data_IF_110209391495
#
_entry.id   IF_110209391495
#
_cell.length_a   1.000
_cell.length_b   1.000
_cell.length_c   1.000
_cell.angle_alpha   90.00
_cell.angle_beta   90.00
_cell.angle_gamma   90.00
#
_symmetry.space_group_name_H-M   'P 1'
#
loop_
_entity.id
_entity.type
_entity.pdbx_description
1 polymer ?
#
# COMPACT_ATOMS: atom_id res chain seq x y z
N UNK A 1 -4.92 2.78 18.71
CA UNK A 1 -4.31 3.76 19.87
C UNK A 1 -3.69 4.85 18.66
N UNK A 2 -4.27 6.22 18.67
CA UNK A 2 -3.42 6.85 17.80
C UNK A 2 -1.98 7.43 18.07
N UNK A 3 -1.18 6.76 17.48
CA UNK A 3 -0.38 7.32 17.61
C UNK A 3 0.41 9.17 17.78
N UNK A 4 1.12 9.54 18.46
CA UNK A 4 1.32 11.06 18.64
C UNK A 4 1.60 11.30 17.02
N UNK A 5 0.57 12.44 16.73
CA UNK A 5 1.16 13.09 15.09
C UNK A 5 2.65 14.00 15.83
N UNK A 6 3.34 13.78 14.79
CA UNK A 6 4.80 14.07 14.96
C UNK A 6 4.30 16.13 15.22
N UNK A 7 5.51 16.15 16.21
CA UNK A 7 5.43 18.39 16.08
C UNK A 7 5.40 18.40 14.35
N UNK A 8 4.49 19.54 14.34
CA UNK A 8 4.27 20.50 12.70
C UNK A 8 5.33 21.10 12.14
N UNK A 9 6.25 21.35 12.95
CA UNK A 9 7.99 21.79 12.30
C UNK A 9 8.98 21.28 12.20
N UNK A 10 8.74 19.58 11.97
CA UNK A 10 9.86 18.81 11.71
C UNK A 10 9.17 17.88 10.44
N UNK A 11 9.54 17.67 9.15
CA UNK A 11 9.34 16.81 8.45
C UNK A 11 8.98 15.24 8.88
N UNK A 12 8.04 14.54 8.76
CA UNK A 12 7.95 13.51 9.32
C UNK A 12 9.01 12.44 8.41
N UNK A 13 9.44 12.81 7.28
CA UNK A 13 10.15 11.78 5.78
C UNK A 13 11.63 12.54 5.89
N UNK A 14 12.32 13.34 6.84
CA UNK A 14 13.91 13.50 7.31
C UNK A 14 14.65 12.42 6.62
N UNK A 15 13.77 10.91 7.74
CA UNK A 15 14.97 9.88 7.27
C UNK A 15 14.68 9.28 5.75
N UNK A 16 14.22 10.28 4.88
CA UNK A 16 14.31 9.75 3.02
C UNK A 16 15.00 11.02 2.65
N UNK A 17 16.06 12.36 3.30
CA UNK A 17 16.65 12.91 2.67
C UNK A 17 18.16 12.04 2.33
N UNK A 18 18.34 11.47 2.82
CA UNK A 18 19.78 10.47 2.39
C UNK A 18 19.54 9.97 1.10
N UNK A 19 20.76 10.06 -0.01
CA UNK A 19 20.94 9.39 -1.37
C UNK A 19 21.44 8.57 -1.20
N UNK A 20 20.49 7.22 -1.39
CA UNK A 20 20.86 6.13 -0.87
C UNK A 20 22.33 5.71 -1.87
N UNK A 21 22.83 5.95 -2.85
CA UNK A 21 23.31 5.79 -3.68
C UNK A 21 24.67 6.12 -3.23
N UNK A 22 25.09 7.05 -2.25
CA UNK A 22 26.18 7.73 -0.87
C UNK A 22 26.26 6.35 -0.45
N UNK A 23 25.93 5.22 0.16
CA UNK A 23 26.17 4.09 0.89
C UNK A 23 26.82 3.39 0.04
N UNK A 24 25.78 2.91 -1.43
CA UNK A 24 26.67 1.85 -1.99
C UNK A 24 28.02 2.04 -2.90
N UNK A 25 28.97 0.97 -2.32
CA UNK A 25 30.23 0.48 -3.05
C UNK A 25 29.76 1.34 -4.58
N UNK A 26 31.31 2.25 -4.87
CA UNK A 26 30.91 2.80 -6.33
C UNK A 26 31.13 1.58 -7.43
N UNK A 27 29.85 1.90 -8.06
CA UNK A 27 29.81 1.29 -9.69
C UNK A 27 28.88 -0.20 -9.85
N UNK A 28 27.72 -0.02 -9.53
CA UNK A 28 26.94 -0.89 -10.65
C UNK A 28 26.09 -0.47 -11.23
N UNK A 29 25.94 -0.23 -12.40
CA UNK A 29 25.34 0.11 -13.32
C UNK A 29 24.03 -0.22 -13.68
N UNK A 30 23.75 -1.34 -13.15
CA UNK A 30 22.71 -1.64 -13.41
C UNK A 30 21.59 -1.33 -11.83
N UNK A 31 21.74 -0.34 -11.61
CA UNK A 31 20.65 0.36 -10.36
C UNK A 31 20.34 1.71 -11.17
N UNK A 32 18.56 1.21 -11.67
CA UNK A 32 17.88 2.23 -11.80
C UNK A 32 18.17 3.75 -10.93
N UNK A 33 17.70 5.02 -11.46
CA UNK A 33 17.45 6.34 -10.77
C UNK A 33 16.76 6.09 -9.01
N UNK A 34 17.12 6.66 -8.21
CA UNK A 34 15.73 6.63 -7.58
C UNK A 34 14.60 7.61 -7.61
N UNK A 35 13.80 7.18 -7.10
CA UNK A 35 13.00 8.30 -7.01
C UNK A 35 12.95 9.60 -6.03
N UNK A 36 12.82 10.57 -6.64
CA UNK A 36 12.91 12.29 -5.91
C UNK A 36 11.92 12.95 -6.08
N UNK A 37 11.64 13.46 -4.70
CA UNK A 37 10.28 13.91 -4.47
C UNK A 37 10.73 15.23 -3.25
N UNK A 38 10.39 16.55 -3.77
CA UNK A 38 10.44 17.54 -2.95
C UNK A 38 9.64 17.82 -1.27
N UNK A 39 10.07 17.51 -0.48
CA UNK A 39 9.52 17.66 0.44
C UNK A 39 8.79 19.23 0.78
N UNK A 40 8.01 19.38 2.23
CA UNK A 40 7.34 20.88 2.75
C UNK A 40 8.31 22.12 2.95
N UNK A 41 9.83 21.01 3.52
CA UNK A 41 10.76 22.27 3.67
C UNK A 41 11.44 22.09 2.48
N UNK A 42 11.44 21.81 1.33
CA UNK A 42 11.91 22.11 0.18
C UNK A 42 13.32 21.12 0.13
N UNK A 43 13.66 20.00 1.38
CA UNK A 43 14.84 18.95 0.92
C UNK A 43 13.84 18.35 -0.13
N UNK A 44 15.18 17.56 -0.59
CA UNK A 44 14.98 16.51 -1.63
C UNK A 44 14.54 14.89 -0.69
N UNK A 45 13.83 14.44 -1.09
CA UNK A 45 13.22 12.69 -0.60
C UNK A 45 13.73 11.72 -1.64
N UNK A 46 14.15 11.03 -1.20
CA UNK A 46 14.92 10.06 -1.96
C UNK A 46 13.78 8.45 -1.65
N UNK A 47 13.61 7.91 -2.75
CA UNK A 47 13.05 6.82 -2.62
C UNK A 47 13.57 5.51 -3.68
N UNK A 48 13.56 4.13 -2.90
CA UNK A 48 14.67 3.06 -3.51
C UNK A 48 13.76 1.99 -3.20
N UNK A 49 12.97 1.90 -2.23
CA UNK A 49 12.51 0.13 -1.52
C UNK A 49 11.16 0.39 -1.08
N UNK A 50 10.51 1.35 -1.28
CA UNK A 50 9.00 1.75 -0.87
C UNK A 50 9.14 2.34 0.31
N UNK A 51 10.20 2.77 1.45
CA UNK A 51 10.61 3.21 2.49
C UNK A 51 9.54 4.50 2.75
N UNK A 52 10.17 5.03 1.68
CA UNK A 52 9.02 6.52 1.89
C UNK A 52 7.83 6.61 1.83
N UNK A 53 7.06 5.94 0.82
CA UNK A 53 5.55 5.40 0.57
C UNK A 53 5.32 4.85 2.21
N UNK A 54 5.56 4.14 2.44
CA UNK A 54 5.67 3.36 3.56
C UNK A 54 5.45 4.38 4.80
N UNK A 55 6.21 5.12 4.84
CA UNK A 55 5.90 6.62 6.02
C UNK A 55 4.99 7.53 5.49
N UNK A 56 4.84 7.42 4.11
CA UNK A 56 3.67 8.43 3.53
C UNK A 56 2.20 7.73 4.11
N UNK A 57 1.81 6.35 4.22
CA UNK A 57 0.64 5.98 4.30
C UNK A 57 0.83 5.74 5.81
N UNK A 58 1.95 5.59 6.82
CA UNK A 58 1.89 5.70 8.22
C UNK A 58 1.54 6.86 8.84
N UNK A 59 1.64 8.24 7.97
CA UNK A 59 1.32 9.55 8.45
C UNK A 59 -0.14 9.70 8.17
N UNK A 60 -0.91 9.05 7.34
CA UNK A 60 -2.00 9.57 6.89
C UNK A 60 -2.17 10.44 6.28
N UNK A 61 -1.36 10.76 5.27
CA UNK A 61 -0.65 11.86 4.67
C UNK A 61 -1.16 12.07 2.62
N UNK A 62 -2.38 12.07 2.54
CA UNK A 62 -3.15 11.74 1.34
C UNK A 62 -2.45 12.98 0.54
N UNK A 63 -2.35 14.16 0.76
CA UNK A 63 -1.74 15.13 -0.19
C UNK A 63 -0.45 14.43 -0.89
N UNK A 64 0.23 14.19 -0.14
CA UNK A 64 1.41 13.74 -0.43
C UNK A 64 1.89 12.34 -1.43
N UNK A 65 0.81 11.52 -0.73
CA UNK A 65 0.56 10.56 -1.37
C UNK A 65 -0.04 10.63 -3.17
N UNK A 66 -0.60 11.76 -2.83
CA UNK A 66 -0.62 12.20 -4.76
C UNK A 66 0.23 12.80 -5.09
N UNK A 67 0.98 13.42 -4.40
CA UNK A 67 2.16 13.64 -5.15
C UNK A 67 3.15 12.61 -5.49
N UNK A 68 3.15 12.00 -4.85
CA UNK A 68 4.33 10.72 -5.34
C UNK A 68 3.62 9.53 -6.12
N UNK A 69 2.41 9.61 -6.74
CA UNK A 69 1.91 8.82 -7.24
C UNK A 69 1.75 9.19 -8.82
N UNK A 70 2.17 10.47 -8.56
CA UNK A 70 2.51 11.19 -10.22
C UNK A 70 3.64 11.15 -10.06
N UNK A 71 4.49 10.77 -9.73
CA UNK A 71 6.07 10.56 -9.85
C UNK A 71 6.21 9.05 -10.14
N UNK A 72 6.04 8.26 -9.83
CA UNK A 72 5.58 6.82 -10.31
C UNK A 72 5.80 6.32 -10.82
N UNK A 73 7.52 5.81 -11.75
CA UNK A 73 7.55 5.06 -13.00
C UNK A 73 6.60 4.55 -13.30
N UNK A 74 6.60 3.28 -12.15
CA UNK A 74 5.98 1.92 -11.80
C UNK A 74 4.69 1.43 -11.91
N UNK A 75 3.59 3.03 -13.23
CA UNK A 75 2.50 2.26 -14.07
C UNK A 75 3.05 1.28 -14.93
N UNK A 76 3.42 0.39 -14.47
CA UNK A 76 4.05 -0.89 -15.53
C UNK A 76 2.53 -1.22 -16.20
N UNK A 77 2.71 -2.13 -16.77
CA UNK A 77 1.78 -2.34 -17.45
C UNK A 77 0.84 -3.70 -17.02
N UNK A 78 -0.19 -2.99 -16.47
CA UNK A 78 -1.79 -3.46 -16.65
C UNK A 78 -1.36 -4.88 -17.51
N UNK A 79 -0.90 -6.20 -17.28
CA UNK A 79 -0.71 -7.31 -18.41
C UNK A 79 -2.07 -8.05 -18.08
N UNK A 80 -3.26 -8.23 -18.40
CA UNK A 80 -3.97 -9.04 -18.35
C UNK A 80 -3.72 -10.28 -18.44
N UNK A 81 -3.58 -11.32 -17.28
CA UNK A 81 -3.21 -12.56 -17.32
C UNK A 81 -4.67 -13.01 -18.68
N UNK A 82 -4.13 -14.02 -20.06
CA UNK A 82 -5.31 -14.79 -20.26
C UNK A 82 -6.46 -15.65 -19.24
N UNK A 83 -7.30 -15.05 -19.09
CA UNK A 83 -8.38 -15.21 -18.01
C UNK A 83 -8.87 -14.34 -17.29
N UNK A 84 -9.49 -13.13 -17.75
CA UNK A 84 -10.38 -11.54 -17.71
C UNK A 84 -10.26 -11.74 -16.22
N UNK A 85 -9.08 -11.10 -15.51
CA UNK A 85 -8.85 -10.45 -14.50
C UNK A 85 -8.13 -9.51 -14.29
N UNK A 86 -7.95 -8.05 -13.86
CA UNK A 86 -7.07 -7.41 -13.92
C UNK A 86 -5.87 -7.60 -12.27
N UNK A 87 -4.55 -7.62 -12.52
CA UNK A 87 -3.64 -7.49 -11.73
C UNK A 87 -3.11 -6.33 -11.45
N UNK A 88 -3.01 -6.00 -10.16
CA UNK A 88 -2.07 -5.19 -9.48
C UNK A 88 -1.01 -5.34 -8.83
N UNK A 89 0.31 -5.01 -9.47
CA UNK A 89 1.31 -5.39 -9.24
C UNK A 89 1.50 -4.32 -7.97
N UNK A 90 1.15 -5.51 -6.65
CA UNK A 90 1.57 -4.39 -5.53
C UNK A 90 3.04 -5.28 -4.60
N UNK A 91 3.96 -4.81 -5.55
CA UNK A 91 5.82 -5.47 -5.11
C UNK A 91 5.40 -4.63 -3.94
N UNK A 92 5.65 -3.46 -3.84
CA UNK A 92 5.68 -2.86 -1.90
C UNK A 92 4.63 -3.08 -1.13
N UNK A 93 3.71 -3.77 -1.50
CA UNK A 93 2.52 -4.21 -0.09
C UNK A 93 1.95 -3.12 -0.04
N UNK A 94 1.36 -1.80 -0.72
CA UNK A 94 1.09 -0.75 -0.42
C UNK A 94 -0.49 -1.05 0.23
N UNK A 95 -1.09 -1.71 -0.73
CA UNK A 95 -2.32 -2.32 -0.54
C UNK A 95 -2.83 -2.92 0.93
N UNK A 96 -2.29 -3.91 1.21
CA UNK A 96 -2.11 -4.48 2.60
C UNK A 96 -1.55 -3.27 3.41
N UNK A 97 -0.50 -2.79 3.54
CA UNK A 97 -0.59 -1.36 4.35
C UNK A 97 -1.29 -0.81 5.07
N UNK A 98 -2.23 -0.37 3.31
CA UNK A 98 -3.52 0.96 4.14
C UNK A 98 -4.96 0.00 4.43
N UNK A 99 -5.06 -1.10 4.29
CA UNK A 99 -6.06 -2.21 4.90
C UNK A 99 -5.32 -2.73 6.36
N UNK A 100 -4.35 -3.27 6.64
CA UNK A 100 -3.85 -3.15 8.15
C UNK A 100 -4.48 -1.90 8.91
N UNK A 101 -3.53 -0.80 8.42
CA UNK A 101 -3.51 0.48 9.16
C UNK A 101 -4.74 0.97 9.26
N UNK A 102 -5.67 0.50 8.36
CA UNK A 102 -7.16 1.27 8.49
C UNK A 102 -7.23 3.19 7.16
N UNK A 103 -6.05 2.93 7.03
CA UNK A 103 -6.44 4.40 6.00
C UNK A 103 -7.21 4.36 4.83
N UNK A 104 -8.67 4.53 4.80
CA UNK A 104 -9.95 4.21 3.90
C UNK A 104 -9.51 5.67 3.16
N UNK A 105 -8.75 6.63 3.59
CA UNK A 105 -8.94 7.29 2.66
C UNK A 105 -7.93 7.63 1.29
N UNK A 106 -6.21 6.80 1.95
CA UNK A 106 -5.71 6.29 0.98
C UNK A 106 -5.79 5.21 0.38
N UNK A 107 -6.42 3.77 0.75
CA UNK A 107 -6.88 3.30 0.09
C UNK A 107 -7.69 3.50 -1.09
N UNK A 108 -8.47 4.58 -1.09
CA UNK A 108 -9.58 4.64 -1.45
C UNK A 108 -8.54 5.51 -3.24
N UNK A 109 -7.44 6.31 -2.48
CA UNK A 109 -6.98 7.30 -3.46
C UNK A 109 -5.59 5.98 -4.32
N UNK A 110 -5.19 5.29 -4.16
CA UNK A 110 -4.63 3.95 -4.30
C UNK A 110 -4.82 3.32 -5.56
N UNK A 111 -6.75 2.92 -5.30
CA UNK A 111 -7.35 2.29 -6.15
C UNK A 111 -8.16 3.11 -7.22
N UNK A 112 -8.05 4.17 -7.11
CA UNK A 112 -8.53 4.94 -8.34
C UNK A 112 -7.53 5.49 -9.10
N UNK A 113 -6.16 5.38 -8.58
CA UNK A 113 -5.26 5.80 -9.49
C UNK A 113 -4.53 4.24 -9.83
N UNK A 114 -4.45 3.63 -9.17
CA UNK A 114 -4.24 1.54 -10.16
C UNK A 114 -5.55 1.58 -10.94
N UNK A 115 -6.05 1.90 -11.02
CA UNK A 115 -7.98 1.62 -11.71
C UNK A 115 -8.33 2.81 -12.88
N UNK A 116 -7.24 3.93 -12.93
CA UNK A 116 -7.25 4.49 -13.78
C UNK A 116 -7.20 3.93 -15.01
N UNK A 117 -8.20 4.46 -15.90
CA UNK A 117 -8.71 3.90 -17.46
C UNK A 117 -9.56 2.32 -17.23
N UNK A 118 -9.56 1.66 -16.38
CA UNK A 118 -9.81 0.33 -16.51
C UNK A 118 -11.33 0.42 -16.42
N UNK A 119 -12.00 -0.74 -17.42
CA UNK A 119 -13.08 -1.02 -16.43
C UNK A 119 -13.95 -1.30 -14.93
N UNK A 120 -14.83 -0.54 -14.88
CA UNK A 120 -15.01 -0.32 -13.63
C UNK A 120 -15.52 -1.74 -12.93
N UNK A 121 -16.18 -2.68 -13.83
CA UNK A 121 -16.89 -3.79 -13.82
C UNK A 121 -15.28 -4.81 -13.69
N UNK A 122 -14.38 -4.72 -13.91
CA UNK A 122 -13.46 -5.77 -14.36
C UNK A 122 -12.92 -5.73 -12.58
N UNK A 123 -12.73 -7.20 -12.49
CA UNK A 123 -12.46 -7.80 -11.08
C UNK A 123 -10.61 -7.49 -10.82
N UNK A 124 -10.15 -6.90 -9.77
CA UNK A 124 -9.01 -6.76 -9.51
C UNK A 124 -8.61 -7.89 -8.81
N UNK A 125 -7.64 -8.27 -8.96
CA UNK A 125 -6.65 -8.94 -8.00
C UNK A 125 -4.81 -8.63 -7.24
N UNK A 126 -4.25 -8.97 -6.26
CA UNK A 126 -2.96 -8.44 -5.97
C UNK A 126 -2.22 -9.56 -5.86
N UNK A 127 -1.30 -9.35 -7.11
CA UNK A 127 -0.60 -10.74 -7.44
C UNK A 127 0.90 -10.84 -6.63
N UNK A 128 1.26 -10.67 -5.60
CA UNK A 128 2.95 -10.59 -5.29
C UNK A 128 2.70 -11.35 -4.05
N UNK A 129 1.92 -11.39 -3.41
CA UNK A 129 1.71 -12.18 -2.10
C UNK A 129 0.61 -12.84 -1.77
N UNK A 130 -0.24 -13.30 -2.61
CA UNK A 130 -2.08 -13.95 -2.45
C UNK A 130 -2.42 -13.31 -1.21
N UNK A 131 -2.62 -12.07 -1.20
CA UNK A 131 -3.44 -11.46 -0.19
C UNK A 131 -4.49 -10.91 -0.82
N UNK A 132 -5.32 -11.03 0.40
CA UNK A 132 -6.88 -10.48 -0.17
C UNK A 132 -7.14 -8.96 0.80
N UNK A 133 -7.35 -8.02 -0.05
CA UNK A 133 -7.49 -7.08 0.81
C UNK A 133 -8.82 -6.94 1.99
N UNK A 134 -9.61 -7.36 1.76
CA UNK A 134 -11.40 -7.81 2.07
C UNK A 134 -10.59 -8.95 3.39
N UNK A 135 -9.65 -9.81 3.77
CA UNK A 135 -9.45 -10.57 4.42
C UNK A 135 -8.05 -9.63 5.46
N UNK A 136 -7.38 -9.14 4.84
CA UNK A 136 -6.25 -8.27 5.86
C UNK A 136 -6.93 -7.34 6.51
N UNK A 137 -8.25 -6.09 6.03
CA UNK A 137 -8.92 -5.13 6.59
C UNK A 137 -10.05 -6.27 7.65
N UNK A 138 -10.27 -7.30 7.45
CA UNK A 138 -11.30 -7.79 8.75
C UNK A 138 -10.27 -8.60 9.42
N UNK A 139 -8.89 -8.98 9.19
CA UNK A 139 -8.12 -9.83 10.64
C UNK A 139 -7.68 -8.58 11.46
N UNK A 140 -7.82 -7.82 10.63
CA UNK A 140 -7.26 -6.21 11.55
C UNK A 140 -8.44 -5.59 12.08
N UNK A 141 -9.33 -5.85 11.83
CA UNK A 141 -10.77 -5.36 12.90
C UNK A 141 -10.94 -3.86 12.05
N UNK A 142 -10.77 -3.62 10.82
CA UNK A 142 -11.18 -1.99 10.19
C UNK A 142 -12.92 -1.60 9.37
N UNK A 143 -13.37 -2.08 10.13
CA UNK A 143 -14.77 -2.36 9.66
C UNK A 143 -15.06 -1.36 8.56
N UNK A 144 -14.69 0.22 8.51
CA UNK A 144 -14.89 0.57 7.74
C UNK A 144 -14.54 0.61 5.92
N UNK A 145 -13.42 -0.43 6.11
CA UNK A 145 -12.08 -0.69 5.40
C UNK A 145 -13.18 -1.83 4.79
N UNK A 146 -13.55 -2.88 5.52
CA UNK A 146 -14.36 -3.98 4.86
C UNK A 146 -15.94 -3.60 4.80
N UNK A 147 -16.71 -2.61 5.21
CA UNK A 147 -17.61 -1.83 4.58
C UNK A 147 -17.63 -1.60 3.00
N UNK A 148 -16.61 -0.30 2.88
CA UNK A 148 -15.81 -0.50 1.94
C UNK A 148 -16.03 -1.22 0.54
N UNK A 149 -14.91 -2.21 1.03
CA UNK A 149 -14.22 -3.38 -0.25
C UNK A 149 -16.18 -4.45 -0.60
N UNK A 150 -16.71 -4.39 0.76
CA UNK A 150 -18.36 -5.26 0.25
C UNK A 150 -19.06 -4.37 -0.29
N UNK A 151 -19.37 -3.03 -0.59
CA UNK A 151 -20.18 -2.45 -0.96
C UNK A 151 -19.74 -2.23 -2.59
N UNK A 152 -18.64 -2.71 -2.78
CA UNK A 152 -17.81 -2.80 -4.05
C UNK A 152 -17.79 -4.38 -5.10
N UNK A 153 -18.40 -5.17 -4.48
CA UNK A 153 -18.12 -6.52 -4.54
C UNK A 153 -18.70 -6.37 -6.72
N UNK A 154 -18.02 -7.55 -7.12
CA UNK A 154 -16.80 -8.44 -6.98
C UNK A 154 -15.67 -7.50 -7.33
N UNK A 155 -15.64 -6.25 -7.46
CA UNK A 155 -14.86 -5.50 -8.37
C UNK A 155 -12.97 -5.51 -7.29
N UNK A 156 -13.46 -5.30 -6.02
CA UNK A 156 -12.38 -5.17 -5.46
C UNK A 156 -12.09 -6.79 -4.13
N UNK A 157 -12.81 -7.42 -4.21
CA UNK A 157 -13.05 -8.20 -3.26
C UNK A 157 -14.80 -9.46 -3.79
N UNK A 158 -14.34 -10.40 -2.71
CA UNK A 158 -15.50 -11.27 -2.73
C UNK A 158 -15.67 -12.25 -1.03
N UNK A 159 -16.61 -11.56 -0.72
CA UNK A 159 -17.09 -12.38 0.49
C UNK A 159 -16.49 -14.09 1.21
N UNK A 160 -16.40 -14.60 -0.40
CA UNK A 160 -16.06 -16.40 -0.69
C UNK A 160 -14.90 -16.23 -0.97
N UNK A 161 -13.96 -15.18 -0.96
CA UNK A 161 -12.54 -15.67 -1.48
C UNK A 161 -11.72 -16.27 -0.17
N UNK A 162 -10.67 -16.67 -0.79
CA UNK A 162 -9.98 -17.14 0.47
C UNK A 162 -8.30 -16.76 0.15
N UNK A 163 -7.58 -16.42 1.27
CA UNK A 163 -6.35 -15.68 1.26
C UNK A 163 -5.77 -17.04 0.87
N UNK A 164 -4.22 -16.80 0.70
CA UNK A 164 -3.09 -18.21 0.50
C UNK A 164 -3.15 -18.73 2.09
N UNK A 165 -4.05 -18.49 2.95
CA UNK A 165 -4.07 -19.38 4.25
C UNK A 165 -4.75 -20.31 4.04
N UNK A 166 -5.82 -20.23 2.87
CA UNK A 166 -7.19 -20.72 3.20
C UNK A 166 -8.30 -19.83 3.73
N UNK A 167 -8.00 -18.94 4.71
CA UNK A 167 -9.20 -18.33 5.06
C UNK A 167 -9.92 -17.38 4.55
N UNK A 168 -11.14 -17.67 4.92
CA UNK A 168 -12.48 -16.43 3.91
C UNK A 168 -11.90 -15.11 4.53
N UNK A 169 -12.88 -13.93 4.39
CA UNK A 169 -12.65 -12.98 5.49
C UNK A 169 -13.22 -13.15 6.56
N UNK A 170 -14.28 -13.82 7.10
CA UNK A 170 -14.82 -13.96 8.26
C UNK A 170 -13.89 -15.10 8.99
N UNK A 171 -13.50 -16.18 8.18
CA UNK A 171 -12.40 -16.76 9.04
C UNK A 171 -11.15 -15.47 9.99
N UNK A 172 -10.62 -14.88 8.85
CA UNK A 172 -9.46 -13.95 9.00
C UNK A 172 -9.99 -13.27 10.32
N UNK A 173 -11.30 -12.35 10.28
CA UNK A 173 -11.91 -11.87 11.30
C UNK A 173 -11.54 -12.74 12.48
N UNK A 174 -11.58 -13.47 12.88
CA UNK A 174 -12.02 -14.79 13.73
C UNK A 174 -10.19 -15.53 14.43
N UNK A 175 -9.30 -14.82 13.28
CA UNK A 175 -8.16 -15.33 13.23
C UNK A 175 -7.56 -14.00 14.41
N UNK A 176 -7.63 -14.17 15.79
CA UNK A 176 -7.19 -13.61 16.74
C UNK A 176 -5.74 -13.54 17.27
N UNK A 177 -4.93 -14.77 16.65
CA UNK A 177 -3.80 -15.02 17.30
C UNK A 177 -2.35 -14.48 16.55
N UNK A 178 -2.55 -13.91 15.17
CA UNK A 178 -1.70 -13.30 14.79
C UNK A 178 -1.65 -11.68 15.54
N UNK A 179 -2.37 -11.07 16.59
CA UNK A 179 -2.55 -9.72 16.43
C UNK A 179 -1.67 -9.70 18.35
N UNK A 180 -1.62 -10.88 18.82
CA UNK A 180 -1.10 -10.89 19.77
C UNK A 180 0.89 -10.66 19.40
N UNK A 181 1.14 -11.75 18.51
CA UNK A 181 2.41 -11.52 18.69
C UNK A 181 2.90 -10.63 18.20
N UNK A 182 2.32 -9.73 16.95
CA UNK A 182 2.16 -8.56 16.56
C UNK A 182 2.82 -7.11 17.43
N UNK A 183 2.24 -7.77 18.74
CA UNK A 183 2.16 -6.61 19.58
C UNK A 183 3.49 -6.43 20.91
N UNK A 184 3.78 -7.73 20.44
CA UNK A 184 5.65 -7.99 21.59
C UNK A 184 6.40 -7.49 21.12
N UNK A 185 6.61 -7.10 19.89
CA UNK A 185 7.97 -6.59 19.41
C UNK A 185 7.72 -4.82 19.01
N UNK A 186 7.01 -3.95 20.05
CA UNK A 186 7.17 -2.49 20.34
C UNK A 186 8.17 -1.95 21.60
#
# INVERSE_FOLDING_TARGET
>A
MNSPRAPKNQSPYRGSTRNPREDLRPRDPHYDEPLTMVDRDGSTLYEYDGSLLHKIILQDDAEFLERYLTLTPWKGPSVPPPGGEHEILDDMCFFQLVATHGCLGELKTLLNNATEGMDPTQRIRFRPREFELLNEAARSGHVEIVRFLLNNQPVYADIHEKDHWGNTPILSAADIYRGIYGRIRN
#
